data_IF_973265915391
#
_entry.id   IF_973265915391
#
_cell.length_a   1.000
_cell.length_b   1.000
_cell.length_c   1.000
_cell.angle_alpha   90.00
_cell.angle_beta   90.00
_cell.angle_gamma   90.00
#
_symmetry.space_group_name_H-M   'P 1'
#
loop_
_entity.id
_entity.type
_entity.pdbx_description
1 polymer ?
#
# COMPACT_ATOMS: atom_id res chain seq x y z
N UNK A 1 -4.58 -4.22 -19.17
CA UNK A 1 -4.17 -4.43 -17.96
C UNK A 1 -4.83 -5.66 -17.18
N UNK A 2 -4.55 -6.81 -16.65
CA UNK A 2 -5.68 -7.88 -15.72
C UNK A 2 -5.92 -6.77 -14.29
N UNK A 3 -7.10 -7.06 -14.25
CA UNK A 3 -7.30 -6.13 -12.93
C UNK A 3 -6.45 -7.00 -11.49
N UNK A 4 -5.59 -8.20 -11.22
CA UNK A 4 -4.98 -8.81 -10.51
C UNK A 4 -3.74 -7.63 -10.60
N UNK A 5 -2.71 -7.54 -11.70
CA UNK A 5 -1.61 -6.83 -12.20
C UNK A 5 -2.07 -5.36 -12.11
N UNK A 6 -3.17 -4.82 -12.21
CA UNK A 6 -3.26 -3.42 -11.49
C UNK A 6 -3.55 -3.13 -10.00
N UNK A 7 -4.02 -4.11 -9.54
CA UNK A 7 -4.39 -4.35 -7.95
C UNK A 7 -2.65 -4.19 -7.49
N UNK A 8 -1.79 -5.09 -7.92
CA UNK A 8 -0.44 -5.31 -7.28
C UNK A 8 0.25 -4.42 -7.40
N UNK A 9 -0.19 -3.24 -9.03
CA UNK A 9 0.54 -1.97 -9.04
C UNK A 9 0.42 -1.07 -7.64
N UNK A 10 -1.19 -0.87 -7.97
CA UNK A 10 -2.05 0.15 -7.22
C UNK A 10 -0.92 0.01 -5.69
N UNK A 11 -1.74 -1.17 -5.04
CA UNK A 11 -1.00 -1.59 -3.71
C UNK A 11 0.35 -1.44 -3.50
N UNK A 12 1.77 -1.89 -4.46
CA UNK A 12 2.32 -1.19 -4.36
C UNK A 12 2.54 0.15 -4.00
N UNK A 13 2.57 0.99 -4.93
CA UNK A 13 1.97 2.78 -5.14
C UNK A 13 1.92 3.12 -3.44
N UNK A 14 0.47 2.70 -3.72
CA UNK A 14 0.00 2.74 -1.62
C UNK A 14 1.09 2.50 -0.80
N UNK A 15 1.67 1.74 -0.47
CA UNK A 15 2.81 0.93 0.16
C UNK A 15 3.80 1.80 0.26
N UNK A 16 4.39 2.34 -0.93
CA UNK A 16 5.67 2.99 -0.85
C UNK A 16 5.44 4.59 -0.54
N UNK A 17 3.89 5.06 -0.42
CA UNK A 17 3.67 6.24 -0.46
C UNK A 17 3.73 6.68 1.05
N UNK A 18 2.67 5.47 2.06
CA UNK A 18 2.30 5.17 3.12
C UNK A 18 3.81 5.60 3.88
N UNK A 19 4.72 4.38 3.42
CA UNK A 19 5.91 4.29 4.37
C UNK A 19 6.70 5.68 4.35
N UNK A 20 6.46 6.26 3.02
CA UNK A 20 6.95 7.89 2.71
C UNK A 20 6.59 8.68 3.75
N UNK A 21 4.89 9.05 4.17
CA UNK A 21 4.06 9.82 5.10
C UNK A 21 4.82 9.21 6.07
N UNK A 22 4.67 7.64 6.75
CA UNK A 22 5.19 7.06 8.16
C UNK A 22 6.27 8.06 8.25
N UNK A 23 7.51 7.49 7.59
CA UNK A 23 9.09 8.08 7.85
C UNK A 23 9.36 9.80 8.01
N UNK A 24 8.36 10.79 7.37
CA UNK A 24 8.21 11.77 7.06
C UNK A 24 7.65 12.12 8.63
N UNK A 25 6.54 11.68 8.84
CA UNK A 25 5.65 12.26 10.15
C UNK A 25 7.27 11.74 11.45
N UNK A 26 7.41 10.28 11.37
CA UNK A 26 8.40 10.47 12.34
C UNK A 26 9.83 11.46 12.56
N UNK A 27 9.95 11.46 11.04
CA UNK A 27 11.10 12.97 11.26
C UNK A 27 10.50 13.76 11.92
N UNK A 28 9.33 14.20 11.41
CA UNK A 28 9.36 15.58 12.14
C UNK A 28 8.38 15.47 13.15
N UNK A 29 8.09 14.71 13.88
CA UNK A 29 7.41 14.78 14.91
C UNK A 29 6.14 14.95 14.77
N UNK A 30 5.59 14.13 13.91
CA UNK A 30 4.07 14.15 13.52
C UNK A 30 3.08 13.44 13.30
N UNK A 31 3.06 12.60 14.90
CA UNK A 31 1.93 11.26 14.99
C UNK A 31 0.97 11.13 13.73
N UNK A 32 0.37 11.93 13.54
CA UNK A 32 -0.93 11.42 12.08
C UNK A 32 -0.67 11.33 11.23
N UNK A 33 0.63 12.09 10.72
CA UNK A 33 1.34 12.14 9.10
C UNK A 33 1.71 10.68 9.63
N UNK A 34 2.17 10.30 10.42
CA UNK A 34 3.19 8.84 10.53
C UNK A 34 1.48 7.97 10.95
N UNK A 35 0.71 8.36 11.43
CA UNK A 35 -0.48 7.06 11.24
C UNK A 35 -1.30 6.85 10.28
N UNK A 36 -1.24 7.84 9.58
CA UNK A 36 -1.92 7.97 8.03
C UNK A 36 -0.83 7.48 7.23
N UNK A 37 0.19 7.28 7.17
CA UNK A 37 1.43 6.79 6.29
C UNK A 37 1.30 4.95 6.75
N UNK A 38 0.84 4.91 7.94
CA UNK A 38 1.05 3.16 8.50
C UNK A 38 -0.66 2.77 7.82
N UNK A 39 -1.25 3.69 8.18
CA UNK A 39 -2.41 2.86 7.51
C UNK A 39 -2.57 2.98 6.12
N UNK A 40 -1.97 3.64 5.39
CA UNK A 40 -1.90 3.58 3.74
C UNK A 40 -0.82 2.67 2.97
N UNK A 41 -0.18 2.83 4.21
CA UNK A 41 1.29 1.44 3.82
C UNK A 41 0.14 -0.35 4.07
N UNK A 42 -0.32 -0.04 4.75
CA UNK A 42 -1.46 -1.41 4.91
C UNK A 42 -2.05 -1.86 4.21
N UNK A 43 -2.89 -0.67 3.55
CA UNK A 43 -4.43 -0.96 3.03
C UNK A 43 -3.32 -1.10 1.91
N UNK A 44 -2.35 -0.80 1.08
CA UNK A 44 -1.61 -1.15 0.23
C UNK A 44 -0.69 -2.26 -0.03
N UNK A 45 -0.57 -2.88 1.10
CA UNK A 45 0.17 -4.70 1.25
C UNK A 45 -1.65 -5.03 1.73
N UNK A 46 -2.42 -5.07 1.73
CA UNK A 46 -4.04 -5.66 1.45
C UNK A 46 -4.68 -6.02 0.16
N UNK A 47 -4.31 -4.71 -0.66
CA UNK A 47 -4.69 -4.60 -2.11
C UNK A 47 -3.91 -5.42 -2.61
N UNK A 48 -2.32 -5.72 -2.75
CA UNK A 48 -1.62 -6.41 -3.34
C UNK A 48 -1.31 -7.84 -3.01
N UNK A 49 -1.95 -8.35 -1.96
CA UNK A 49 -2.73 -9.34 -1.83
C UNK A 49 -3.76 -10.34 -2.26
N UNK A 50 -4.89 -9.25 -2.31
CA UNK A 50 -6.04 -9.61 -3.00
C UNK A 50 -5.80 -9.71 -4.82
N UNK A 51 -4.44 -8.57 -5.25
CA UNK A 51 -3.88 -8.80 -6.70
C UNK A 51 -3.54 -10.33 -7.31
N UNK A 52 -2.71 -10.54 -5.53
CA UNK A 52 -2.00 -12.17 -6.10
C UNK A 52 -2.69 -12.89 -5.98
N UNK A 53 -4.25 -13.06 -5.21
CA UNK A 53 -5.14 -14.22 -4.87
C UNK A 53 -6.04 -13.94 -6.51
N UNK A 54 -6.44 -12.74 -6.55
CA UNK A 54 -6.91 -12.98 -8.02
C UNK A 54 -6.19 -13.14 -9.15
N UNK A 55 -5.21 -13.35 -8.98
CA UNK A 55 -3.67 -13.69 -10.22
C UNK A 55 -3.98 -15.34 -10.41
N UNK A 56 -4.17 -16.04 -8.75
CA UNK A 56 -4.20 -17.40 -8.56
C UNK A 56 -5.32 -18.10 -9.64
N UNK A 57 -6.42 -16.90 -9.35
CA UNK A 57 -8.01 -17.92 -10.03
C UNK A 57 -8.00 -17.02 -11.57
N UNK A 58 -7.22 -16.20 -11.97
CA UNK A 58 -7.60 -15.83 -13.32
C UNK A 58 -7.13 -16.90 -14.27
N UNK A 59 -6.06 -17.94 -13.62
CA UNK A 59 -5.25 -19.22 -14.15
C UNK A 59 -6.58 -20.05 -15.09
#
# INVERSE_FOLDING_TARGET
MKESTKDKIEGTLHEAKGKVKEESGKAIGNPDLQDRGTGEKVAGKVQKKVGDVEKVFEQ
#
